data_IF_867918937823
#
_entry.id   IF_867918937823
#
_cell.length_a   1.000
_cell.length_b   1.000
_cell.length_c   1.000
_cell.angle_alpha   90.00
_cell.angle_beta   90.00
_cell.angle_gamma   90.00
#
_symmetry.space_group_name_H-M   'P 1'
#
loop_
_entity.id
_entity.type
_entity.pdbx_description
1 polymer ?
#
# COMPACT_ATOMS: atom_id res chain seq x y z
N UNK A 1 23.50 12.77 9.83
CA UNK A 1 21.97 12.68 9.10
C UNK A 1 21.34 14.08 10.04
N UNK A 2 20.57 14.89 9.27
CA UNK A 2 19.96 15.77 9.51
C UNK A 2 18.48 15.36 10.31
N UNK A 3 17.81 16.05 10.95
CA UNK A 3 16.68 15.55 11.74
C UNK A 3 15.72 15.85 10.90
N UNK A 4 15.23 15.57 10.08
CA UNK A 4 13.75 16.02 9.24
C UNK A 4 12.65 15.80 9.88
N UNK A 5 12.15 17.07 10.19
CA UNK A 5 11.38 16.98 10.84
C UNK A 5 10.27 17.57 10.11
N UNK A 6 8.57 16.72 10.11
CA UNK A 6 7.72 17.38 9.29
C UNK A 6 6.25 18.00 9.41
N UNK A 7 6.24 18.96 9.33
CA UNK A 7 5.34 20.04 9.78
C UNK A 7 3.77 19.50 9.20
N UNK A 8 2.91 19.21 9.77
CA UNK A 8 1.40 18.77 9.12
C UNK A 8 0.85 20.39 8.78
N UNK A 9 0.54 20.58 7.52
CA UNK A 9 -0.41 22.03 6.97
C UNK A 9 -1.66 21.15 7.13
N UNK A 10 -2.78 22.41 7.13
CA UNK A 10 -4.13 21.80 6.52
C UNK A 10 -4.72 22.89 5.83
N UNK A 11 -5.24 23.13 5.16
CA UNK A 11 -6.33 24.31 4.13
C UNK A 11 -7.76 23.54 3.91
N UNK A 12 -8.90 24.65 4.38
CA UNK A 12 -9.98 24.68 4.01
C UNK A 12 -10.64 25.13 2.73
N UNK A 13 -10.69 24.17 1.71
CA UNK A 13 -11.10 25.22 0.27
C UNK A 13 -12.65 24.44 0.52
N UNK A 14 -13.57 25.89 0.36
CA UNK A 14 -14.97 26.14 0.13
C UNK A 14 -15.42 25.62 -0.94
N UNK A 15 -16.44 25.11 -1.31
CA UNK A 15 -16.59 24.50 -2.62
C UNK A 15 -17.87 25.93 -3.35
N UNK A 16 -17.83 26.27 -4.26
CA UNK A 16 -18.39 27.10 -4.55
C UNK A 16 -19.99 26.57 -4.57
N UNK A 17 -21.13 27.18 -3.98
CA UNK A 17 -22.81 27.11 -3.85
C UNK A 17 -22.78 26.74 -5.61
N UNK A 18 -23.78 25.77 -4.90
CA UNK A 18 -24.36 25.02 -6.91
C UNK A 18 -23.42 24.58 -7.98
N UNK A 19 -22.09 24.20 -7.70
CA UNK A 19 -20.81 23.77 -9.01
C UNK A 19 -20.88 22.38 -8.11
N UNK A 20 -20.44 21.96 -8.99
CA UNK A 20 -19.71 20.49 -8.54
C UNK A 20 -18.41 20.54 -9.06
N UNK A 21 -17.54 19.88 -7.84
CA UNK A 21 -16.29 20.22 -8.01
C UNK A 21 -15.45 18.59 -9.13
N UNK A 22 -15.00 19.40 -9.90
CA UNK A 22 -14.69 18.02 -11.55
C UNK A 22 -13.41 17.47 -10.76
N UNK A 23 -12.36 18.10 -10.46
CA UNK A 23 -10.98 18.02 -10.44
C UNK A 23 -10.74 18.94 -9.06
N UNK A 24 -9.61 18.68 -8.62
CA UNK A 24 -8.64 18.85 -7.24
C UNK A 24 -7.22 18.46 -7.76
N UNK A 25 -6.59 19.94 -7.95
CA UNK A 25 -4.98 20.15 -8.02
C UNK A 25 -4.42 20.29 -6.98
N UNK A 26 -3.08 19.48 -6.75
CA UNK A 26 -2.54 20.05 -5.59
C UNK A 26 -1.36 20.40 -6.36
N UNK A 27 -0.60 21.65 -6.15
CA UNK A 27 0.49 22.25 -6.19
C UNK A 27 1.75 22.23 -5.40
N UNK A 28 2.52 21.86 -5.11
CA UNK A 28 3.14 22.09 -4.25
C UNK A 28 4.16 23.14 -4.84
N UNK A 29 5.15 24.47 -4.25
CA UNK A 29 5.74 25.34 -4.55
C UNK A 29 6.48 25.60 -3.93
N UNK A 30 7.25 25.78 -4.01
CA UNK A 30 9.00 26.54 -3.20
C UNK A 30 9.28 27.86 -4.58
N UNK A 31 9.49 28.73 -3.43
CA UNK A 31 9.65 29.85 -3.92
C UNK A 31 10.73 30.41 -2.57
N UNK A 32 11.52 31.58 -3.76
CA UNK A 32 12.76 32.08 -3.08
C UNK A 32 13.81 31.43 -1.95
N UNK A 33 13.93 30.16 -2.15
CA UNK A 33 14.82 29.68 -1.08
C UNK A 33 15.29 28.29 -2.70
N UNK A 34 16.19 27.47 -1.81
CA UNK A 34 17.00 26.22 -2.37
C UNK A 34 17.10 25.27 -1.32
N UNK A 35 16.87 24.08 -2.15
CA UNK A 35 16.92 22.88 -0.92
C UNK A 35 15.99 21.54 -1.73
N UNK A 36 15.90 20.76 -0.78
CA UNK A 36 14.99 19.59 -1.41
C UNK A 36 14.20 19.41 -0.10
N UNK A 37 12.32 19.77 -0.55
CA UNK A 37 11.36 19.41 0.43
C UNK A 37 10.68 17.83 0.08
N UNK A 38 10.37 17.53 1.10
CA UNK A 38 9.85 15.71 0.76
C UNK A 38 8.03 16.08 1.65
N UNK A 39 7.55 15.61 0.52
CA UNK A 39 5.98 15.99 0.88
C UNK A 39 5.22 14.31 1.02
N UNK A 40 4.71 13.87 2.36
CA UNK A 40 4.20 12.90 2.51
C UNK A 40 2.66 13.18 3.14
N UNK A 41 2.01 12.37 2.61
CA UNK A 41 0.54 11.78 3.98
C UNK A 41 -0.65 13.00 3.15
N UNK A 42 -0.66 12.90 1.88
CA UNK A 42 -1.60 14.12 1.79
C UNK A 42 -2.75 13.19 1.57
N UNK A 43 -3.67 14.18 2.47
CA UNK A 43 -5.56 13.85 2.08
C UNK A 43 -6.17 14.69 2.25
N UNK A 44 -7.03 14.20 1.24
CA UNK A 44 -8.44 15.11 0.82
C UNK A 44 -9.53 14.73 1.89
N UNK A 45 -10.21 15.49 2.51
CA UNK A 45 -11.45 15.03 3.70
C UNK A 45 -12.77 15.77 3.52
N UNK A 46 -13.71 15.37 3.71
CA UNK A 46 -14.87 16.43 3.73
C UNK A 46 -14.99 16.60 5.14
N UNK A 47 -15.52 17.78 5.42
CA UNK A 47 -15.59 18.84 6.57
C UNK A 47 -14.69 19.65 6.98
N UNK A 48 -14.66 20.34 7.95
CA UNK A 48 -14.09 21.34 9.22
C UNK A 48 -13.26 20.95 9.58
N UNK A 49 -13.10 19.74 10.17
CA UNK A 49 -12.08 19.04 11.23
C UNK A 49 -11.39 18.34 10.73
N UNK A 50 -10.17 18.72 11.17
CA UNK A 50 -9.17 17.55 10.71
C UNK A 50 -8.90 16.40 11.89
N UNK A 51 -8.78 15.64 10.57
CA UNK A 51 -8.60 13.59 11.62
C UNK A 51 -7.19 13.30 11.46
N UNK A 52 -7.32 12.47 11.90
CA UNK A 52 -5.86 11.43 12.15
C UNK A 52 -5.59 11.13 10.22
N UNK A 53 -4.52 11.57 9.92
CA UNK A 53 -4.41 10.65 8.48
C UNK A 53 -4.92 8.97 8.57
N UNK A 54 -5.70 8.80 7.93
CA UNK A 54 -5.69 7.84 7.43
C UNK A 54 -5.38 7.25 6.12
N UNK A 55 -4.41 6.38 6.42
CA UNK A 55 -4.02 5.59 4.70
C UNK A 55 -4.89 5.42 4.16
N UNK A 56 -5.09 6.21 2.97
CA UNK A 56 -6.29 5.22 2.26
C UNK A 56 -5.29 4.39 0.62
N UNK A 57 -5.47 3.65 0.74
CA UNK A 57 -4.82 3.11 -0.23
C UNK A 57 -5.63 2.60 -1.50
N UNK A 58 -6.06 3.54 -2.12
CA UNK A 58 -6.81 3.78 -3.64
C UNK A 58 -5.70 4.70 -4.01
N UNK A 59 -4.13 4.54 -4.42
CA UNK A 59 -3.54 4.92 -5.95
C UNK A 59 -3.47 3.85 -6.57
N UNK A 60 -4.84 3.91 -7.49
CA UNK A 60 -4.37 3.16 -8.81
C UNK A 60 -4.26 4.07 -9.78
N UNK A 61 -2.96 3.75 -9.97
CA UNK A 61 -2.05 3.84 -11.26
C UNK A 61 -2.63 3.04 -12.21
N UNK A 62 -3.76 3.38 -13.02
CA UNK A 62 -3.72 2.40 -14.12
C UNK A 62 -2.74 3.08 -15.27
N UNK A 63 -1.90 2.54 -15.78
CA UNK A 63 -1.25 2.87 -17.13
C UNK A 63 -1.85 2.23 -18.54
N UNK A 64 -2.65 1.10 -17.98
CA UNK A 64 -3.23 1.16 -19.15
C UNK A 64 -4.25 0.10 -19.16
N UNK A 65 -4.81 -0.24 -20.07
CA UNK A 65 -6.03 -0.82 -19.98
C UNK A 65 -5.74 -2.74 -19.87
N UNK A 66 -4.27 -3.24 -20.23
CA UNK A 66 -4.08 -4.53 -19.65
C UNK A 66 -2.77 -4.05 -19.12
N UNK A 67 -2.36 -3.29 -18.71
CA UNK A 67 -1.93 -2.72 -17.33
C UNK A 67 -1.44 -3.54 -16.13
N UNK A 68 -0.64 -4.23 -15.34
CA UNK A 68 -1.14 -4.34 -13.17
C UNK A 68 -1.55 -3.11 -13.06
N UNK A 69 -2.36 -3.23 -12.23
CA UNK A 69 -2.86 -2.66 -11.18
C UNK A 69 -1.80 -2.15 -9.80
N UNK A 70 -1.52 -0.91 -9.92
CA UNK A 70 -0.18 -0.68 -8.36
C UNK A 70 -0.63 -0.30 -7.37
N UNK A 71 -0.57 -0.90 -5.90
CA UNK A 71 -0.67 -0.04 -5.16
C UNK A 71 0.21 0.02 -4.27
N UNK A 72 0.35 1.36 -3.47
CA UNK A 72 1.59 1.48 -2.90
C UNK A 72 1.26 2.08 -1.23
N UNK A 73 1.80 2.02 -0.17
CA UNK A 73 1.70 2.10 1.12
C UNK A 73 2.58 2.13 2.34
N UNK A 74 2.79 2.90 2.99
CA UNK A 74 3.41 2.67 4.40
C UNK A 74 2.42 2.15 5.59
N UNK A 75 2.82 0.70 5.78
CA UNK A 75 1.44 0.65 6.87
C UNK A 75 2.64 0.64 8.44
N UNK A 76 2.20 0.62 9.66
CA UNK A 76 2.78 0.73 11.05
C UNK A 76 1.78 -0.30 12.06
N UNK A 77 2.46 -1.01 13.02
CA UNK A 77 1.90 -2.04 13.79
C UNK A 77 1.17 -3.26 12.84
N UNK A 78 -0.16 -2.94 12.86
CA UNK A 78 -1.29 -3.91 12.17
C UNK A 78 -2.62 -2.56 11.37
N UNK A 79 -2.66 -3.13 10.25
CA UNK A 79 -3.12 -2.32 9.83
C UNK A 79 -3.93 -3.28 8.38
N UNK A 80 -5.20 -2.43 8.42
CA UNK A 80 -5.71 -3.05 7.05
C UNK A 80 -5.69 -2.60 5.89
N UNK A 81 -5.35 -3.18 4.92
CA UNK A 81 -4.70 -2.47 3.74
C UNK A 81 -6.58 -3.17 2.77
N UNK A 82 -6.80 -2.11 1.77
CA UNK A 82 -7.65 -2.62 1.34
C UNK A 82 -7.17 -2.34 -0.24
N UNK A 83 -7.54 -3.32 -1.33
CA UNK A 83 -7.14 -3.52 -2.58
C UNK A 83 -8.30 -3.63 -2.83
N UNK A 84 -8.86 -2.48 -3.92
CA UNK A 84 -9.63 -2.93 -5.21
C UNK A 84 -9.26 -3.46 -6.39
N UNK A 85 -10.01 -4.88 -6.21
CA UNK A 85 -10.23 -5.72 -7.48
C UNK A 85 -11.71 -5.52 -8.19
N UNK A 86 -11.21 -4.91 -9.17
CA UNK A 86 -12.63 -4.72 -10.26
C UNK A 86 -13.24 -5.79 -11.09
N UNK A 87 -12.19 -6.82 -11.23
CA UNK A 87 -12.36 -7.70 -12.00
C UNK A 87 -13.80 -8.89 -11.51
N UNK A 88 -14.20 -9.68 -12.44
CA UNK A 88 -15.08 -10.62 -11.72
C UNK A 88 -14.88 -11.87 -10.99
N UNK A 89 -13.47 -12.05 -10.90
CA UNK A 89 -12.75 -12.95 -10.75
C UNK A 89 -11.45 -13.16 -9.38
N UNK A 90 -11.13 -13.20 -8.66
CA UNK A 90 -10.15 -13.49 -7.66
C UNK A 90 -8.26 -13.01 -8.66
N UNK A 91 -7.85 -12.41 -8.49
CA UNK A 91 -6.75 -11.97 -8.54
C UNK A 91 -5.67 -12.07 -8.04
N UNK A 92 -4.44 -12.72 -8.57
CA UNK A 92 -2.96 -13.45 -8.34
C UNK A 92 -2.33 -11.91 -7.76
N UNK A 93 -2.00 -11.71 -6.53
CA UNK A 93 -1.25 -10.77 -6.12
C UNK A 93 0.62 -10.75 -5.89
N UNK A 94 1.19 -10.00 -6.73
CA UNK A 94 2.39 -9.87 -6.51
C UNK A 94 2.91 -8.79 -5.31
N UNK A 95 3.57 -8.60 -4.23
CA UNK A 95 3.76 -8.09 -2.78
C UNK A 95 5.06 -7.75 -2.76
N UNK A 96 5.75 -7.11 -2.59
CA UNK A 96 6.46 -6.56 -2.20
C UNK A 96 6.81 -5.48 -0.90
N UNK A 97 7.86 -6.21 0.39
CA UNK A 97 7.68 -5.48 1.46
C UNK A 97 9.00 -5.06 1.65
N UNK A 98 9.02 -3.35 1.95
CA UNK A 98 10.17 -3.08 2.36
C UNK A 98 10.66 -2.58 3.35
N UNK A 99 10.78 -3.41 5.17
CA UNK A 99 11.13 -3.30 5.91
C UNK A 99 11.85 -1.92 6.49
N UNK A 100 11.14 -0.91 6.97
CA UNK A 100 11.82 0.44 7.46
C UNK A 100 12.89 0.49 8.77
N UNK A 101 12.65 -1.26 9.50
CA UNK A 101 13.36 -1.30 10.35
C UNK A 101 13.32 -2.79 10.84
N UNK A 102 14.23 -3.15 11.47
CA UNK A 102 14.88 -4.66 11.81
C UNK A 102 13.16 -5.46 12.81
N UNK A 103 13.13 -5.82 11.93
CA UNK A 103 11.60 -6.87 12.75
C UNK A 103 12.08 -8.34 13.07
N UNK A 104 12.08 -9.17 13.84
CA UNK A 104 11.94 -10.17 14.67
C UNK A 104 11.27 -11.62 13.79
N UNK A 105 12.16 -12.71 13.27
CA UNK A 105 11.20 -13.67 12.83
C UNK A 105 9.97 -14.16 13.16
N UNK A 106 9.20 -14.40 12.32
CA UNK A 106 7.79 -14.57 12.80
C UNK A 106 6.69 -13.80 13.13
N UNK A 107 7.42 -12.43 13.50
CA UNK A 107 6.70 -11.29 13.81
C UNK A 107 5.89 -10.66 12.21
N UNK A 108 5.54 -10.59 11.38
CA UNK A 108 5.70 -9.96 10.11
C UNK A 108 4.04 -11.08 9.42
N UNK A 109 3.55 -10.43 9.52
CA UNK A 109 2.66 -11.60 8.65
C UNK A 109 1.24 -10.90 7.71
N UNK A 110 1.28 -11.59 6.60
CA UNK A 110 0.10 -11.07 5.75
C UNK A 110 -1.33 -11.68 5.50
N UNK A 111 -2.01 -11.40 5.58
CA UNK A 111 -3.33 -11.99 5.70
C UNK A 111 -4.13 -11.54 4.83
N UNK A 112 -5.16 -12.41 4.08
CA UNK A 112 -6.17 -11.96 3.65
C UNK A 112 -7.77 -12.22 4.53
N UNK A 113 -8.23 -11.23 4.57
CA UNK A 113 -8.84 -10.80 5.85
C UNK A 113 -9.04 -10.91 7.22
N UNK A 114 -9.90 -10.77 7.94
CA UNK A 114 -10.36 -11.33 9.46
C UNK A 114 -10.62 -13.02 9.22
N UNK A 115 -9.59 -13.64 9.92
CA UNK A 115 -9.61 -15.16 9.78
C UNK A 115 -9.25 -15.51 8.28
N UNK A 116 -9.09 -14.95 7.35
CA UNK A 116 -8.53 -15.68 5.86
C UNK A 116 -7.02 -16.53 5.83
N UNK A 117 -6.80 -17.04 5.32
CA UNK A 117 -5.51 -17.70 4.69
C UNK A 117 -3.99 -16.25 5.13
N UNK A 118 -3.04 -16.85 5.52
CA UNK A 118 -2.33 -15.78 6.11
C UNK A 118 -0.31 -16.48 5.53
N UNK A 119 -0.02 -15.77 5.28
CA UNK A 119 1.60 -15.73 4.93
C UNK A 119 2.69 -15.60 6.40
N UNK A 120 3.36 -15.85 7.13
CA UNK A 120 4.32 -15.46 8.00
C UNK A 120 5.27 -15.31 7.64
N UNK A 121 6.64 -14.39 7.74
CA UNK A 121 7.82 -14.54 7.45
C UNK A 121 8.83 -15.14 8.69
N UNK A 122 9.07 -16.20 8.62
CA UNK A 122 10.02 -17.30 9.95
C UNK A 122 11.36 -16.49 10.15
N UNK A 123 12.05 -15.69 9.11
CA UNK A 123 13.25 -15.27 9.27
C UNK A 123 13.35 -13.71 9.25
N UNK A 124 13.94 -12.64 10.61
CA UNK A 124 14.12 -11.54 10.56
C UNK A 124 14.28 -10.67 9.26
N UNK A 125 14.32 -9.75 9.46
CA UNK A 125 14.23 -8.50 8.52
C UNK A 125 14.92 -7.52 8.94
N UNK A 126 15.22 -6.95 7.57
CA UNK A 126 16.26 -5.72 7.74
C UNK A 126 15.83 -4.56 7.30
N UNK A 127 16.36 -3.46 7.88
CA UNK A 127 15.83 -1.89 7.31
C UNK A 127 16.66 -2.25 5.62
N UNK A 128 15.72 -1.81 4.77
CA UNK A 128 16.61 -1.88 3.51
C UNK A 128 15.95 -3.41 2.58
N UNK A 129 15.64 -4.45 3.58
CA UNK A 129 15.53 -5.52 2.17
C UNK A 129 14.01 -5.71 1.48
N UNK A 130 14.27 -6.08 0.51
CA UNK A 130 13.25 -6.09 -0.37
C UNK A 130 12.53 -8.01 0.33
N UNK A 131 11.31 -7.97 0.55
CA UNK A 131 10.74 -9.35 1.01
C UNK A 131 9.20 -9.58 -0.23
N UNK A 132 10.02 -10.10 -1.64
CA UNK A 132 8.83 -10.30 -2.36
C UNK A 132 7.93 -11.95 -2.31
N UNK A 133 6.79 -11.66 -2.20
CA UNK A 133 5.68 -12.90 -2.32
C UNK A 133 4.98 -12.63 -3.45
N UNK A 134 5.03 -13.53 -4.73
CA UNK A 134 4.83 -13.08 -5.76
C UNK A 134 4.07 -14.45 -6.43
N UNK A 135 2.63 -14.19 -6.75
CA UNK A 135 1.81 -14.42 -7.09
C UNK A 135 2.19 -15.51 -8.96
N UNK A 136 2.34 -13.93 -9.73
CA UNK A 136 2.75 -14.57 -10.99
C UNK A 136 3.80 -15.97 -11.39
N UNK A 137 5.35 -15.50 -10.53
CA UNK A 137 5.49 -16.64 -10.09
C UNK A 137 6.04 -17.56 -9.57
N UNK A 138 4.86 -17.51 -8.34
CA UNK A 138 4.65 -18.20 -7.41
C UNK A 138 5.76 -18.40 -6.04
N UNK A 139 6.95 -17.64 -6.03
CA UNK A 139 7.60 -17.19 -5.26
C UNK A 139 7.71 -16.57 -4.32
N UNK A 140 9.04 -17.00 -3.06
CA UNK A 140 9.02 -15.66 -2.23
C UNK A 140 10.09 -15.57 -1.99
N UNK A 141 10.73 -14.69 -1.89
CA UNK A 141 12.10 -14.01 -2.08
C UNK A 141 12.33 -12.93 -1.16
N UNK A 142 13.53 -12.68 -1.14
CA UNK A 142 14.58 -11.63 -0.09
C UNK A 142 15.54 -11.09 -0.93
N UNK A 143 15.90 -9.88 -1.47
CA UNK A 143 16.48 -9.13 -2.17
C UNK A 143 16.80 -10.02 -3.49
N UNK A 144 16.27 -10.72 -3.84
CA UNK A 144 16.24 -11.82 -5.32
C UNK A 144 16.84 -13.04 -4.82
N UNK A 145 16.85 -13.63 -3.64
CA UNK A 145 17.23 -14.78 -3.23
C UNK A 145 16.19 -15.48 -2.66
N UNK A 146 16.00 -16.63 -2.65
CA UNK A 146 14.58 -18.00 -2.46
C UNK A 146 14.22 -17.20 -0.81
N UNK A 147 13.45 -17.37 -0.69
CA UNK A 147 13.21 -16.65 1.52
C UNK A 147 12.16 -17.92 1.61
N UNK A 148 12.00 -18.09 3.01
CA UNK A 148 11.44 -18.85 3.67
C UNK A 148 10.12 -18.31 4.11
N UNK A 149 8.61 -19.07 3.83
CA UNK A 149 7.82 -18.60 4.59
C UNK A 149 6.57 -19.73 4.38
N UNK A 150 6.27 -19.43 6.21
CA UNK A 150 4.88 -20.29 6.54
C UNK A 150 3.70 -20.04 5.92
N UNK A 151 2.86 -20.93 5.63
CA UNK A 151 1.65 -20.64 5.12
C UNK A 151 1.28 -20.30 3.20
N UNK A 152 0.30 -19.72 3.33
CA UNK A 152 -0.57 -19.18 1.86
C UNK A 152 -1.12 -17.91 1.77
N UNK A 153 -0.87 -17.32 1.18
CA UNK A 153 -1.31 -16.02 1.00
C UNK A 153 -1.10 -15.05 -0.37
N UNK A 154 -1.73 -15.02 -1.48
CA UNK A 154 -1.10 -14.68 -2.29
C UNK A 154 -2.11 -14.04 -3.60
N UNK A 155 -3.87 -13.88 -2.88
CA UNK A 155 -4.72 -13.45 -3.95
C UNK A 155 -5.79 -12.23 -3.25
N UNK A 156 -6.28 -11.71 -4.45
CA UNK A 156 -7.29 -10.44 -3.94
C UNK A 156 -8.89 -11.09 -4.42
N UNK A 157 -10.06 -11.32 -3.80
CA UNK A 157 -10.92 -11.50 -4.34
C UNK A 157 -11.47 -10.50 -4.94
N UNK A 158 -12.47 -10.93 -5.87
CA UNK A 158 -13.19 -10.09 -6.40
C UNK A 158 -13.87 -8.90 -5.54
N UNK A 159 -14.11 -7.91 -5.57
CA UNK A 159 -14.80 -6.72 -5.06
C UNK A 159 -14.85 -6.95 -3.47
N UNK A 160 -14.12 -8.06 -2.71
CA UNK A 160 -14.00 -7.87 -1.43
C UNK A 160 -12.52 -8.05 -1.10
N UNK A 161 -11.32 -6.95 -0.93
CA UNK A 161 -10.26 -6.93 -1.34
C UNK A 161 -9.27 -6.67 0.24
N UNK A 162 -9.93 -6.80 1.22
CA UNK A 162 -9.04 -6.47 2.46
C UNK A 162 -8.16 -7.46 2.81
N UNK A 163 -7.00 -6.69 3.31
CA UNK A 163 -6.19 -7.40 3.55
C UNK A 163 -5.08 -6.64 5.04
N UNK A 164 -4.96 -8.08 6.05
CA UNK A 164 -4.21 -7.34 6.96
C UNK A 164 -2.63 -7.59 7.36
N UNK A 165 -1.94 -6.54 7.21
CA UNK A 165 -0.76 -6.66 7.55
C UNK A 165 -0.17 -6.40 8.96
N UNK A 166 -0.02 -7.51 9.59
CA UNK A 166 0.31 -7.27 11.29
C UNK A 166 2.11 -6.89 11.09
N UNK A 167 2.94 -6.02 11.18
CA UNK A 167 4.10 -5.59 12.03
C UNK A 167 4.40 -5.48 13.53
N UNK A 168 5.34 -6.17 14.36
CA UNK A 168 5.94 -5.61 15.76
C UNK A 168 5.10 -4.58 16.02
N UNK A 169 5.05 -3.95 16.68
CA UNK A 169 4.11 -2.90 17.53
C UNK A 169 4.79 -1.67 17.13
N UNK A 170 4.76 -0.30 16.60
CA UNK A 170 5.74 0.55 16.67
C UNK A 170 6.95 0.54 15.18
N UNK A 171 6.74 -0.46 14.27
CA UNK A 171 7.52 -0.57 13.51
C UNK A 171 6.70 -0.32 12.09
N UNK A 172 7.38 -0.39 10.87
CA UNK A 172 6.48 0.24 10.08
C UNK A 172 7.55 -0.26 8.36
N UNK A 173 6.92 -0.31 7.71
CA UNK A 173 6.91 -0.90 6.36
C UNK A 173 6.33 -1.00 5.11
N UNK A 174 7.32 -0.40 4.15
CA UNK A 174 6.33 -0.01 2.56
C UNK A 174 6.01 -1.03 2.61
N UNK A 175 4.87 -1.15 1.67
CA UNK A 175 4.12 -2.09 0.78
C UNK A 175 4.12 -1.53 -0.85
N UNK A 176 4.55 -2.64 -1.53
CA UNK A 176 3.92 -2.29 -2.93
C UNK A 176 3.07 -3.99 -3.84
N UNK A 177 2.25 -3.86 -3.82
CA UNK A 177 1.17 -4.41 -4.70
C UNK A 177 0.85 -4.21 -5.77
N UNK A 178 1.14 -5.45 -6.62
CA UNK A 178 0.14 -5.52 -7.83
C UNK A 178 -0.17 -6.45 -8.18
N UNK A 179 -1.26 -6.40 -9.02
CA UNK A 179 -2.73 -7.47 -9.48
C UNK A 179 -2.72 -6.83 -11.20
N UNK A 180 -2.75 -8.28 -11.86
CA UNK A 180 -3.69 -8.39 -12.91
C UNK A 180 -5.34 -8.41 -12.70
N UNK A 181 -6.33 -7.48 -12.68
CA UNK A 181 -7.33 -7.69 -12.86
C UNK A 181 -8.08 -8.73 -14.51
N UNK A 182 -9.17 -9.62 -13.19
CA UNK A 182 -9.47 -10.67 -14.96
C UNK A 182 -10.36 -10.88 -14.70
N UNK A 183 -11.27 -11.02 -16.15
CA UNK A 183 -12.76 -10.81 -16.57
C UNK A 183 -13.20 -12.68 -16.27
N UNK A 184 -14.28 -12.95 -16.07
CA UNK A 184 -15.04 -13.99 -16.06
C UNK A 184 -14.37 -15.03 -17.35
N UNK A 185 -13.73 -16.19 -17.30
CA UNK A 185 -13.25 -16.70 -18.26
C UNK A 185 -11.98 -16.29 -18.65
N UNK A 186 -11.05 -15.97 -17.67
CA UNK A 186 -10.15 -15.31 -17.61
C UNK A 186 -8.87 -14.26 -18.37
N UNK A 187 -10.27 -13.68 -18.65
CA UNK A 187 -10.03 -12.07 -20.54
C UNK A 187 -9.51 -11.01 -19.00
N UNK A 188 -8.29 -10.26 -19.83
CA UNK A 188 -8.11 -9.19 -19.29
C UNK A 188 -8.77 -8.25 -19.26
N UNK A 189 -9.25 -7.54 -18.24
CA UNK A 189 -10.12 -6.35 -18.40
C UNK A 189 -9.60 -4.68 -18.56
#
# INVERSE_FOLDING_TARGET
>A
MGNVAFIRLAEVVNKKQDKRVVSVTVVPTITDCSGTIYFTDLQLQEGSALTGYAPHTEICLKESENAPVWFNGIVRSEETVILLNLGSTSAGLDIHLYPKQYMEGGSVTLAQGVGGQKATFPNAMYAGDDVALLASTRECTRNGAKETKDGFYQYSAAWDSKHIVSLPQGKSAQLLYSMQEMDDGGELL
#
